data_IF_509731945460
#
_entry.id   IF_509731945460
#
_cell.length_a   1.000
_cell.length_b   1.000
_cell.length_c   1.000
_cell.angle_alpha   90.00
_cell.angle_beta   90.00
_cell.angle_gamma   90.00
#
_symmetry.space_group_name_H-M   'P 1'
#
loop_
_entity.id
_entity.type
_entity.pdbx_description
1 polymer ?
#
# COMPACT_ATOMS: atom_id res chain seq x y z
N UNK A 1 11.83 31.68 36.86
CA UNK A 1 12.68 30.98 35.97
C UNK A 1 11.15 30.09 35.47
N UNK A 2 10.67 30.29 33.85
CA UNK A 2 9.15 29.63 33.97
C UNK A 2 9.61 28.33 32.93
N UNK A 3 8.44 27.38 33.93
CA UNK A 3 8.65 26.22 34.07
C UNK A 3 7.59 26.20 32.33
N UNK A 4 8.04 26.30 30.94
CA UNK A 4 7.42 25.52 30.01
C UNK A 4 7.14 23.80 29.86
N UNK A 5 6.03 23.77 30.79
CA UNK A 5 5.30 22.05 30.29
C UNK A 5 5.46 21.85 28.71
N UNK A 6 6.27 21.77 28.72
CA UNK A 6 6.28 20.87 26.89
C UNK A 6 5.26 19.55 27.11
N UNK A 7 3.77 19.94 26.78
CA UNK A 7 3.17 18.65 26.59
C UNK A 7 3.72 17.98 25.88
N UNK A 8 5.05 16.99 25.78
CA UNK A 8 5.44 16.00 24.70
C UNK A 8 4.23 14.95 24.60
N UNK A 9 3.65 15.77 23.15
CA UNK A 9 2.49 14.12 23.37
C UNK A 9 3.07 12.97 22.27
N UNK A 10 2.76 12.24 23.73
CA UNK A 10 3.22 10.75 23.49
C UNK A 10 2.81 10.24 21.80
N UNK A 11 4.22 10.21 21.47
CA UNK A 11 4.31 9.70 19.93
C UNK A 11 3.25 8.76 19.90
N UNK A 12 2.45 9.06 18.88
CA UNK A 12 1.36 8.06 17.76
C UNK A 12 2.18 6.93 17.24
N UNK A 13 1.41 5.86 17.86
CA UNK A 13 2.07 4.09 16.98
C UNK A 13 1.09 3.71 16.32
N UNK A 14 0.95 3.52 15.49
CA UNK A 14 -0.05 3.00 14.01
C UNK A 14 0.99 1.58 13.50
N UNK A 15 -0.20 0.54 13.74
CA UNK A 15 0.21 -0.79 13.05
C UNK A 15 -0.39 -0.94 11.77
N UNK A 16 0.15 -1.52 10.50
CA UNK A 16 -0.26 -1.65 9.82
C UNK A 16 -0.46 -3.01 9.30
N UNK A 17 -0.98 -3.29 9.46
CA UNK A 17 -0.92 -5.46 9.13
C UNK A 17 -1.66 -5.54 7.83
N UNK A 18 -1.55 -6.51 7.17
CA UNK A 18 -1.40 -7.11 6.08
C UNK A 18 -1.02 -6.50 4.53
N UNK A 19 0.93 -6.21 5.04
CA UNK A 19 1.10 -5.50 4.15
C UNK A 19 2.27 -6.48 4.12
N UNK A 20 1.89 -6.31 1.89
CA UNK A 20 2.96 -7.26 1.70
C UNK A 20 4.15 -7.39 1.60
N UNK A 21 5.16 -7.69 2.42
CA UNK A 21 6.64 -7.69 2.30
C UNK A 21 7.31 -9.02 2.56
N UNK A 22 6.91 -9.35 0.98
CA UNK A 22 8.09 -10.50 0.68
C UNK A 22 9.60 -10.71 0.80
N UNK A 23 9.71 -9.53 0.50
CA UNK A 23 11.59 -9.20 0.39
C UNK A 23 12.24 -8.04 1.00
N UNK A 24 13.15 -8.02 1.80
CA UNK A 24 14.06 -6.87 1.92
C UNK A 24 13.85 -5.06 1.19
N UNK A 25 13.98 -5.80 0.07
CA UNK A 25 13.61 -4.40 -1.05
C UNK A 25 12.23 -3.55 -0.77
N UNK A 26 11.12 -4.50 -0.40
CA UNK A 26 10.12 -3.93 0.11
C UNK A 26 10.04 -3.59 1.39
N UNK A 27 10.56 -3.76 2.49
CA UNK A 27 10.89 -2.95 3.74
C UNK A 27 11.97 -1.84 3.38
N UNK A 28 12.93 -2.37 2.50
CA UNK A 28 13.68 -0.76 1.94
C UNK A 28 13.04 0.71 1.03
N UNK A 29 11.96 -0.09 0.61
CA UNK A 29 10.55 0.92 -0.36
C UNK A 29 10.37 1.59 0.82
N UNK A 30 9.85 0.67 1.88
CA UNK A 30 8.51 1.29 2.97
C UNK A 30 9.65 2.41 3.98
N UNK A 31 10.73 2.41 4.09
CA UNK A 31 11.72 3.05 4.11
C UNK A 31 11.98 4.41 4.10
N UNK A 32 12.31 3.96 2.33
CA UNK A 32 12.18 4.99 1.78
C UNK A 32 10.97 6.08 1.30
N UNK A 33 9.76 5.12 1.55
CA UNK A 33 8.63 5.64 1.71
C UNK A 33 8.39 6.63 2.32
N UNK A 34 9.27 6.78 3.50
CA UNK A 34 8.55 7.21 5.63
C UNK A 34 9.56 8.09 5.19
N UNK A 35 10.97 8.23 4.95
CA UNK A 35 12.01 9.19 5.14
C UNK A 35 11.44 10.35 4.26
N UNK A 36 10.03 10.54 3.44
CA UNK A 36 9.73 11.82 2.87
C UNK A 36 9.18 12.26 3.72
N UNK A 37 8.81 12.07 5.18
CA UNK A 37 7.73 12.46 6.14
C UNK A 37 8.16 12.75 7.48
N UNK A 38 8.82 13.75 7.29
CA UNK A 38 9.77 14.45 8.62
C UNK A 38 9.04 13.70 10.16
N UNK A 39 9.99 13.48 10.71
CA UNK A 39 9.23 13.38 12.42
C UNK A 39 8.90 11.64 12.26
N UNK A 40 8.74 10.60 11.17
CA UNK A 40 8.13 9.88 11.06
C UNK A 40 9.69 8.54 11.15
N UNK A 41 9.17 7.73 11.73
CA UNK A 41 9.94 6.08 12.17
C UNK A 41 9.01 4.80 11.81
N UNK A 42 9.50 4.13 11.36
CA UNK A 42 8.54 3.18 11.51
C UNK A 42 9.71 2.04 11.06
N UNK A 43 8.70 0.66 11.36
CA UNK A 43 9.70 -0.68 11.66
C UNK A 43 8.76 -1.72 10.72
N UNK A 44 9.48 -1.93 10.28
CA UNK A 44 8.42 -3.22 9.33
C UNK A 44 9.14 -4.95 9.38
N UNK A 45 8.37 -5.27 9.92
CA UNK A 45 7.78 -6.74 10.48
C UNK A 45 7.63 -7.74 9.31
N UNK A 46 8.71 -8.23 8.19
CA UNK A 46 8.47 -9.22 7.17
C UNK A 46 7.97 -9.96 7.36
N UNK A 47 8.47 -10.73 8.39
CA UNK A 47 7.79 -12.50 8.97
C UNK A 47 6.20 -12.43 9.05
N UNK A 48 5.93 -11.02 9.85
CA UNK A 48 4.40 -10.76 10.51
C UNK A 48 3.36 -10.26 9.49
N UNK A 49 3.98 -9.23 8.19
CA UNK A 49 3.36 -8.67 7.10
C UNK A 49 2.73 -7.41 7.67
N UNK A 50 3.86 -6.58 8.64
CA UNK A 50 3.15 -5.49 9.42
C UNK A 50 3.74 -4.61 9.63
N UNK A 51 3.85 -3.29 9.41
CA UNK A 51 4.61 -1.92 9.37
C UNK A 51 3.72 -1.57 10.94
N UNK A 52 4.80 -1.00 11.84
CA UNK A 52 4.91 -0.43 12.80
C UNK A 52 5.26 1.29 12.76
N UNK A 53 4.24 2.09 12.07
CA UNK A 53 4.83 3.71 11.91
C UNK A 53 4.75 4.59 13.52
N UNK A 54 5.56 5.31 13.83
CA UNK A 54 5.56 6.06 14.99
C UNK A 54 5.94 7.38 14.37
N UNK A 55 4.55 8.10 14.70
CA UNK A 55 4.88 9.65 14.27
C UNK A 55 4.33 10.68 15.87
N UNK A 56 4.93 11.83 15.45
CA UNK A 56 4.54 12.99 16.82
C UNK A 56 3.34 13.34 16.90
N UNK A 57 2.23 13.33 15.82
CA UNK A 57 0.76 13.49 15.95
C UNK A 57 -0.16 12.32 14.66
N UNK A 58 -0.97 12.11 14.77
CA UNK A 58 -2.33 11.61 14.19
C UNK A 58 -2.54 11.92 13.03
N UNK A 59 -2.08 13.35 12.30
CA UNK A 59 -1.95 13.73 11.12
C UNK A 59 -0.93 13.23 10.34
N UNK A 60 0.10 13.80 10.84
CA UNK A 60 1.88 12.86 10.51
C UNK A 60 1.83 11.69 10.40
N UNK A 61 1.20 10.52 11.20
CA UNK A 61 1.19 9.30 11.21
C UNK A 61 0.27 8.68 10.00
N UNK A 62 -1.03 9.71 9.63
CA UNK A 62 -1.70 9.51 8.12
C UNK A 62 -1.16 9.83 7.12
N UNK A 63 -0.21 10.84 6.82
CA UNK A 63 0.40 11.36 5.72
C UNK A 63 1.32 10.25 5.62
N UNK A 64 1.94 9.36 6.44
CA UNK A 64 2.88 8.27 6.34
C UNK A 64 2.10 7.36 5.87
N UNK A 65 1.01 7.12 6.44
CA UNK A 65 -0.04 5.71 5.57
C UNK A 65 0.30 6.24 4.11
N UNK A 66 -0.35 7.30 4.12
CA UNK A 66 -0.92 7.87 2.52
C UNK A 66 0.29 7.41 1.76
N UNK A 67 1.86 8.17 2.51
CA UNK A 67 3.05 7.71 1.51
C UNK A 67 3.27 6.60 1.28
N UNK A 68 3.13 5.40 1.70
CA UNK A 68 3.15 4.14 1.56
C UNK A 68 2.02 3.64 0.85
N UNK A 69 0.76 3.87 0.67
CA UNK A 69 -0.15 3.66 -0.11
C UNK A 69 0.29 4.24 -1.69
N UNK A 70 0.79 5.28 -1.65
CA UNK A 70 1.06 5.82 -2.93
C UNK A 70 2.38 5.29 -3.16
N UNK A 71 3.41 4.76 -2.34
CA UNK A 71 4.56 3.61 -2.83
C UNK A 71 4.03 2.56 -3.04
N UNK A 72 2.70 1.96 -3.03
CA UNK A 72 2.13 0.53 -3.86
C UNK A 72 2.05 -0.39 -2.50
N UNK A 73 1.98 -0.13 -1.23
CA UNK A 73 1.76 -0.75 -0.02
C UNK A 73 0.36 -0.15 0.70
N UNK A 74 -0.48 -1.52 0.48
CA UNK A 74 -1.74 -1.84 1.28
C UNK A 74 -1.38 -2.00 2.53
N UNK A 75 -2.25 -1.98 3.42
CA UNK A 75 -2.42 -2.84 4.67
C UNK A 75 -3.62 -2.16 5.92
N UNK A 76 -3.74 -2.34 6.52
CA UNK A 76 -4.91 -2.39 7.73
C UNK A 76 -4.41 -1.53 8.75
N UNK A 77 -5.59 -0.71 9.03
CA UNK A 77 -4.37 0.27 9.91
C UNK A 77 -5.22 -0.48 11.39
N UNK A 78 -4.48 -0.43 12.45
CA UNK A 78 -5.23 -1.21 14.08
C UNK A 78 -5.90 0.26 14.77
N UNK A 79 -5.51 1.71 14.14
CA UNK A 79 -6.41 2.74 14.88
C UNK A 79 -7.20 3.58 13.55
N UNK A 80 -8.36 3.58 13.90
CA UNK A 80 -9.56 3.84 13.71
C UNK A 80 -9.02 5.44 13.55
N UNK A 81 -9.01 6.12 13.70
CA UNK A 81 -8.22 7.56 13.57
C UNK A 81 -7.46 7.67 12.09
N UNK A 82 -6.85 6.73 11.74
CA UNK A 82 -6.20 6.49 10.21
C UNK A 82 -6.82 5.62 9.59
N UNK A 83 -6.89 6.38 8.47
CA UNK A 83 -7.51 5.76 7.17
C UNK A 83 -6.56 4.96 5.96
N UNK A 84 -6.42 3.69 5.69
CA UNK A 84 -5.74 3.57 4.80
C UNK A 84 -6.79 3.75 3.54
N UNK A 85 -6.99 4.43 2.57
CA UNK A 85 -7.38 4.78 1.74
C UNK A 85 -7.14 4.26 0.79
N UNK A 86 -7.98 3.07 -0.23
CA UNK A 86 -7.46 2.76 -1.39
C UNK A 86 -7.42 4.07 -2.60
N UNK A 87 -6.57 4.43 -3.07
CA UNK A 87 -6.66 5.66 -3.82
C UNK A 87 -6.58 5.20 -5.22
N UNK A 88 -7.25 3.96 -5.78
CA UNK A 88 -7.13 3.37 -7.40
C UNK A 88 -7.73 4.13 -8.13
N UNK A 89 -8.00 4.96 -7.74
CA UNK A 89 -8.49 6.20 -9.25
C UNK A 89 -9.60 5.55 -10.12
N UNK A 90 -10.12 4.13 -9.44
CA UNK A 90 -10.84 3.40 -10.80
C UNK A 90 -11.89 3.74 -10.47
N UNK A 91 -12.56 4.15 -11.95
CA UNK A 91 -13.81 4.41 -12.30
C UNK A 91 -15.04 2.99 -11.93
N UNK A 92 -16.39 3.40 -11.76
CA UNK A 92 -17.09 2.04 -11.86
C UNK A 92 -17.39 2.07 -12.93
N UNK A 93 -17.48 0.52 -13.44
CA UNK A 93 -17.43 -0.04 -14.71
C UNK A 93 -16.81 -1.31 -15.27
N UNK A 94 -17.83 -1.85 -16.30
CA UNK A 94 -17.15 -3.39 -17.01
C UNK A 94 -15.60 -2.57 -17.75
N UNK A 95 -14.52 -3.26 -17.44
CA UNK A 95 -13.37 -2.44 -18.41
C UNK A 95 -13.19 -4.11 -19.18
N UNK A 96 -12.82 -4.03 -20.12
CA UNK A 96 -11.85 -4.97 -21.03
C UNK A 96 -10.16 -5.07 -20.47
N UNK A 97 -9.94 -4.19 -21.11
CA UNK A 97 -8.29 -3.27 -20.29
C UNK A 97 -8.52 -2.27 -19.21
N UNK A 98 -7.34 -2.63 -18.15
CA UNK A 98 -6.75 -1.80 -16.90
C UNK A 98 -5.84 -1.47 -16.78
N UNK A 99 -5.01 -0.60 -17.30
CA UNK A 99 -3.37 -0.16 -16.46
C UNK A 99 -3.62 -0.16 -15.14
N UNK A 100 -2.77 -0.73 -14.79
CA UNK A 100 -2.34 -0.72 -13.25
C UNK A 100 -0.72 0.04 -12.94
N UNK A 101 -0.98 1.05 -11.72
CA UNK A 101 0.06 1.68 -12.17
C UNK A 101 0.55 1.39 -10.30
N UNK A 102 1.86 1.69 -10.27
CA UNK A 102 2.64 2.07 -8.52
C UNK A 102 2.33 0.77 -8.25
N UNK A 103 2.18 -0.57 -8.11
CA UNK A 103 2.16 -1.58 -7.41
C UNK A 103 3.64 -2.09 -7.69
N UNK A 104 4.04 -2.03 -6.51
CA UNK A 104 5.89 -2.82 -6.29
C UNK A 104 5.89 -3.77 -6.52
N UNK A 105 6.55 -4.09 -8.08
CA UNK A 105 6.64 -5.49 -8.36
C UNK A 105 8.29 -5.74 -8.12
N UNK A 106 8.96 -5.22 -7.09
CA UNK A 106 10.35 -5.28 -7.18
C UNK A 106 10.62 -6.96 -7.16
N UNK A 107 10.03 -7.93 -7.15
CA UNK A 107 10.35 -9.17 -7.08
C UNK A 107 9.29 -10.49 -7.36
N UNK A 108 9.84 -11.57 -7.90
CA UNK A 108 8.76 -12.51 -8.74
C UNK A 108 7.62 -13.02 -7.46
N UNK A 109 8.09 -12.85 -6.54
CA UNK A 109 7.12 -12.90 -5.75
C UNK A 109 5.92 -12.14 -5.34
N UNK A 110 6.50 -10.98 -5.75
CA UNK A 110 5.15 -10.01 -5.83
C UNK A 110 4.58 -9.96 -7.05
N UNK A 111 5.06 -10.53 -8.49
CA UNK A 111 4.53 -10.94 -9.31
C UNK A 111 3.19 -11.92 -9.54
N UNK A 112 3.23 -12.79 -8.54
CA UNK A 112 3.11 -14.28 -7.67
C UNK A 112 1.85 -13.70 -7.41
N UNK A 113 2.44 -12.78 -6.57
CA UNK A 113 0.98 -12.25 -5.96
C UNK A 113 0.19 -11.08 -6.12
N UNK A 114 0.41 -10.59 -7.07
CA UNK A 114 -0.63 -10.03 -8.46
C UNK A 114 -1.23 -11.16 -9.18
N UNK A 115 -0.52 -11.85 -9.99
CA UNK A 115 -1.07 -13.13 -10.35
C UNK A 115 -2.21 -13.63 -10.23
N UNK A 116 -2.52 -13.85 -8.24
CA UNK A 116 -2.73 -15.01 -7.36
C UNK A 116 -4.35 -14.40 -7.18
N UNK A 117 -4.08 -12.73 -6.79
CA UNK A 117 -5.34 -11.83 -6.58
C UNK A 117 -5.80 -11.98 -7.55
N UNK A 118 -5.25 -11.57 -8.66
CA UNK A 118 -6.02 -11.09 -9.81
C UNK A 118 -6.99 -12.36 -10.58
N UNK A 119 -6.54 -13.32 -10.28
CA UNK A 119 -7.09 -15.03 -11.25
C UNK A 119 -8.32 -14.99 -10.40
N UNK A 120 -8.35 -14.25 -9.36
CA UNK A 120 -9.62 -14.59 -8.08
C UNK A 120 -10.61 -13.83 -8.40
N UNK A 121 -10.39 -12.61 -9.43
CA UNK A 121 -11.51 -11.37 -9.51
C UNK A 121 -12.15 -12.02 -10.88
N UNK A 122 -13.57 -12.32 -11.12
CA UNK A 122 -14.29 -12.56 -11.67
C UNK A 122 -14.32 -11.59 -13.25
N UNK A 123 -13.98 -12.31 -14.57
CA UNK A 123 -13.87 -11.83 -15.56
C UNK A 123 -12.54 -11.32 -16.21
N UNK A 124 -11.04 -11.58 -15.41
CA UNK A 124 -10.12 -11.16 -15.55
C UNK A 124 -9.22 -12.27 -16.11
N UNK A 125 -8.84 -12.52 -17.53
CA UNK A 125 -8.48 -13.29 -18.40
C UNK A 125 -6.92 -13.20 -18.47
N UNK A 126 -6.37 -12.03 -18.27
CA UNK A 126 -4.74 -12.18 -18.06
C UNK A 126 -4.23 -10.96 -17.75
N UNK A 127 -2.89 -10.56 -17.41
CA UNK A 127 -2.09 -9.79 -16.96
C UNK A 127 -0.94 -9.96 -17.25
N UNK A 128 -0.29 -8.51 -17.36
CA UNK A 128 1.23 -8.19 -17.83
C UNK A 128 2.04 -8.16 -16.96
N UNK A 129 1.48 -8.26 -15.77
CA UNK A 129 2.29 -7.49 -14.58
C UNK A 129 4.02 -8.87 -14.63
N UNK A 130 4.92 -7.98 -14.80
CA UNK A 130 6.36 -8.57 -14.53
C UNK A 130 7.37 -7.80 -13.46
N UNK A 131 8.04 -8.52 -13.50
CA UNK A 131 9.21 -7.94 -12.23
C UNK A 131 10.31 -7.06 -12.47
N UNK A 132 10.14 -6.01 -11.73
CA UNK A 132 10.48 -4.03 -12.17
C UNK A 132 9.72 -3.49 -12.78
N UNK A 133 8.82 -4.10 -13.32
CA UNK A 133 7.53 -3.18 -14.13
C UNK A 133 6.87 -2.25 -13.54
N UNK A 134 6.75 -0.90 -13.70
CA UNK A 134 6.27 0.17 -12.89
C UNK A 134 5.27 0.35 -12.78
N UNK A 135 4.43 -0.43 -14.29
CA UNK A 135 3.10 -0.31 -14.38
C UNK A 135 2.78 -1.86 -15.08
N UNK A 136 1.23 -2.45 -15.13
CA UNK A 136 0.94 -3.61 -15.88
C UNK A 136 -0.63 -3.30 -16.31
N UNK A 137 -0.96 -3.97 -17.39
CA UNK A 137 -2.44 -4.41 -17.98
C UNK A 137 -2.79 -5.68 -17.53
N UNK A 138 -4.06 -4.99 -16.82
CA UNK A 138 -5.13 -6.32 -16.80
C UNK A 138 -5.91 -6.77 -17.95
N UNK A 139 -6.37 -7.66 -18.26
CA UNK A 139 -7.39 -7.71 -19.55
C UNK A 139 -8.19 -8.92 -19.60
N UNK A 140 -9.96 -8.84 -19.53
CA UNK A 140 -10.59 -9.32 -19.10
C UNK A 140 -12.36 -8.91 -19.39
N UNK A 141 -13.37 -9.33 -18.76
CA UNK A 141 -14.49 -8.17 -18.61
C UNK A 141 -14.91 -8.12 -17.02
N UNK A 142 -14.09 -7.29 -16.41
CA UNK A 142 -14.25 -7.24 -15.28
C UNK A 142 -14.41 -5.83 -14.50
N UNK A 143 -14.63 -5.55 -13.26
CA UNK A 143 -14.70 -4.40 -12.42
C UNK A 143 -13.96 -3.96 -12.14
N UNK A 144 -13.03 -2.75 -12.27
CA UNK A 144 -12.03 -1.82 -11.96
C UNK A 144 -11.64 -2.12 -10.46
N UNK A 145 -13.08 -1.96 -9.58
CA UNK A 145 -13.30 -1.55 -8.09
C UNK A 145 -12.64 -3.09 -7.67
N UNK A 146 -13.18 -4.08 -8.44
CA UNK A 146 -12.50 -5.64 -8.16
C UNK A 146 -11.62 -5.67 -8.01
N UNK A 147 -10.98 -5.91 -8.94
CA UNK A 147 -9.42 -6.00 -9.30
C UNK A 147 -8.60 -4.98 -8.31
N UNK A 148 -9.02 -3.52 -8.13
CA UNK A 148 -8.04 -3.36 -6.95
C UNK A 148 -8.54 -3.24 -5.56
N UNK A 149 -9.88 -3.95 -4.96
CA UNK A 149 -10.05 -5.12 -3.91
C UNK A 149 -9.13 -6.01 -3.64
N UNK A 150 -9.04 -6.81 -4.98
CA UNK A 150 -8.32 -7.86 -4.99
C UNK A 150 -6.59 -7.59 -4.47
N UNK A 151 -6.47 -6.40 -5.22
CA UNK A 151 -5.19 -6.22 -4.59
C UNK A 151 -4.68 -5.72 -3.48
N UNK A 152 -5.53 -5.00 -3.02
CA UNK A 152 -5.49 -4.17 -1.65
C UNK A 152 -5.31 -5.59 -0.44
N UNK A 153 -6.32 -6.33 -0.82
CA UNK A 153 -6.18 -7.96 0.06
C UNK A 153 -5.47 -8.63 0.05
N UNK A 154 -4.70 -8.65 -0.87
CA UNK A 154 -2.78 -8.98 -1.28
C UNK A 154 -2.17 -8.14 -0.51
N UNK A 155 -2.66 -6.89 0.09
CA UNK A 155 -1.38 -5.93 0.90
C UNK A 155 -0.21 -5.22 -0.08
N UNK A 156 -1.42 -5.35 -1.77
CA UNK A 156 -0.84 -3.95 -2.44
C UNK A 156 -1.76 -2.87 -2.93
N UNK A 157 -0.69 -2.13 -3.12
CA UNK A 157 -1.54 -0.87 -3.52
C UNK A 157 -1.29 -0.37 -4.70
N UNK A 158 -1.95 0.07 -6.12
CA UNK A 158 -2.07 0.77 -6.98
C UNK A 158 -2.75 1.67 -7.37
N UNK A 159 -2.83 2.17 -8.45
CA UNK A 159 -3.69 3.22 -9.07
C UNK A 159 -4.32 2.86 -10.47
N UNK A 160 -5.13 3.48 -10.92
CA UNK A 160 -5.79 3.13 -12.63
C UNK A 160 -4.63 4.03 -13.34
N UNK A 161 -3.99 3.54 -14.36
CA UNK A 161 -3.34 4.48 -15.38
C UNK A 161 -4.76 4.81 -16.24
N UNK A 162 -4.24 5.88 -16.88
CA UNK A 162 -5.07 6.57 -17.83
C UNK A 162 -4.93 5.87 -19.41
#
# INVERSE_FOLDING_TARGET
MSFGWSAQAADTSVKLSDVHLCCNNCVKGVDKALSKVAGVTAQSDKDAGTVTITAPDKATAQKAVDALVAAGYFGKSNDPAIRVAAKSGAKEGKLESLKVNGVHLCCNKCVTTVNDALSKVAGVKANTAAKGAESFEVTGNFNAKDVFAALNKAGLSGTAGK
#
